data_IF_226320340573
#
_entry.id   IF_226320340573
#
_cell.length_a   1.000
_cell.length_b   1.000
_cell.length_c   1.000
_cell.angle_alpha   90.00
_cell.angle_beta   90.00
_cell.angle_gamma   90.00
#
_symmetry.space_group_name_H-M   'P 1'
#
loop_
_entity.id
_entity.type
_entity.pdbx_description
1 polymer ?
#
# COMPACT_ATOMS: atom_id res chain seq x y z
N UNK A 1 5.35 18.01 -0.27
CA UNK A 1 6.61 19.21 0.11
C UNK A 1 6.48 19.86 -1.16
N UNK A 2 5.92 21.18 -0.63
CA UNK A 2 5.89 22.15 -2.16
C UNK A 2 7.25 22.75 -2.65
N UNK A 3 7.67 22.58 -3.43
CA UNK A 3 8.89 23.36 -4.39
C UNK A 3 8.99 24.92 -3.51
N UNK A 4 9.74 25.76 -2.88
CA UNK A 4 9.63 26.91 -2.46
C UNK A 4 9.93 28.21 -3.39
N UNK A 5 10.54 27.25 -4.41
CA UNK A 5 11.20 27.85 -5.76
C UNK A 5 10.46 27.65 -7.50
N UNK A 6 9.42 27.12 -6.88
CA UNK A 6 8.53 27.58 -8.81
C UNK A 6 8.44 28.98 -8.72
N UNK A 7 9.24 29.25 -9.84
CA UNK A 7 9.35 30.56 -10.32
C UNK A 7 7.62 31.11 -10.48
N UNK A 8 7.06 31.92 -9.80
CA UNK A 8 5.94 33.24 -9.92
C UNK A 8 5.45 33.55 -11.14
N UNK A 9 6.24 33.66 -11.88
CA UNK A 9 6.20 34.56 -12.92
C UNK A 9 5.62 33.90 -14.53
N UNK A 10 5.10 31.82 -14.19
CA UNK A 10 4.38 31.76 -14.82
C UNK A 10 3.31 31.44 -14.44
N UNK A 11 2.75 31.39 -13.11
CA UNK A 11 1.78 31.34 -12.62
C UNK A 11 0.53 32.09 -13.21
N UNK A 12 0.98 33.56 -13.63
CA UNK A 12 0.29 34.56 -13.62
C UNK A 12 -0.37 34.63 -15.19
N UNK A 13 -0.42 33.78 -16.00
CA UNK A 13 -0.57 33.67 -17.36
C UNK A 13 -1.86 33.14 -18.11
N UNK A 14 -2.05 32.14 -16.97
CA UNK A 14 -3.72 31.38 -17.46
C UNK A 14 -4.37 32.21 -17.20
N UNK A 15 -5.74 32.11 -17.91
CA UNK A 15 -6.63 32.83 -17.78
C UNK A 15 -7.57 31.94 -16.60
N UNK A 16 -8.43 32.39 -15.58
CA UNK A 16 -8.65 31.75 -14.29
C UNK A 16 -10.31 30.41 -14.98
N UNK A 17 -9.44 28.79 -14.30
CA UNK A 17 -10.27 28.35 -14.94
C UNK A 17 -11.72 28.42 -14.48
N UNK A 18 -12.10 27.76 -15.55
CA UNK A 18 -13.96 27.78 -15.66
C UNK A 18 -14.02 26.88 -14.54
N UNK A 19 -15.48 26.62 -13.80
CA UNK A 19 -16.06 25.64 -12.81
C UNK A 19 -15.61 23.88 -13.36
N UNK A 20 -16.13 24.48 -14.77
CA UNK A 20 -16.44 22.93 -15.65
C UNK A 20 -14.93 22.52 -15.21
N UNK A 21 -13.87 23.03 -16.08
CA UNK A 21 -12.60 22.96 -16.14
C UNK A 21 -11.83 21.88 -14.71
N UNK A 22 -12.35 23.17 -14.16
CA UNK A 22 -12.08 22.74 -12.35
C UNK A 22 -12.37 21.54 -11.95
N UNK A 23 -13.48 21.03 -12.20
CA UNK A 23 -14.03 19.92 -11.88
C UNK A 23 -13.66 18.59 -12.90
N UNK A 24 -13.33 19.06 -13.98
CA UNK A 24 -12.78 17.80 -14.56
C UNK A 24 -11.22 17.55 -14.29
N UNK A 25 -10.74 18.24 -13.93
CA UNK A 25 -9.32 18.42 -13.22
C UNK A 25 -8.94 17.65 -11.99
N UNK A 26 -10.23 18.11 -11.02
CA UNK A 26 -10.19 17.50 -9.63
C UNK A 26 -10.50 15.87 -9.78
N UNK A 27 -10.99 15.62 -11.17
CA UNK A 27 -12.03 14.11 -11.80
C UNK A 27 -10.68 13.26 -11.53
N UNK A 28 -9.77 13.90 -13.08
CA UNK A 28 -9.10 13.65 -13.13
C UNK A 28 -7.70 13.06 -12.18
N UNK A 29 -7.39 14.21 -11.38
CA UNK A 29 -6.66 13.63 -10.39
C UNK A 29 -6.95 12.10 -9.47
N UNK A 30 -8.28 12.30 -9.21
CA UNK A 30 -8.72 11.54 -8.09
C UNK A 30 -8.49 10.30 -8.71
N UNK A 31 -8.80 10.17 -9.77
CA UNK A 31 -9.20 8.89 -11.22
C UNK A 31 -7.60 8.20 -10.92
N UNK A 32 -7.15 9.33 -11.23
CA UNK A 32 -5.44 8.76 -11.60
C UNK A 32 -5.13 8.05 -10.20
N UNK A 33 -5.06 8.91 -8.96
CA UNK A 33 -4.92 8.45 -7.51
C UNK A 33 -5.42 6.85 -7.75
N UNK A 34 -6.63 6.81 -7.92
CA UNK A 34 -7.59 5.34 -7.70
C UNK A 34 -6.64 4.26 -8.83
N UNK A 35 -6.77 4.75 -9.95
CA UNK A 35 -5.73 3.90 -10.68
C UNK A 35 -4.39 3.57 -10.23
N UNK A 36 -3.55 4.51 -10.13
CA UNK A 36 -2.19 4.04 -9.26
C UNK A 36 -2.37 3.36 -7.99
N UNK A 37 -3.27 3.34 -7.02
CA UNK A 37 -3.78 2.92 -5.68
C UNK A 37 -3.82 0.98 -6.14
N UNK A 38 -4.85 0.89 -7.37
CA UNK A 38 -4.65 -0.25 -7.87
C UNK A 38 -3.67 -0.99 -8.47
N UNK A 39 -2.39 -0.31 -9.39
CA UNK A 39 -1.23 -0.71 -9.50
C UNK A 39 -0.35 -1.62 -8.03
N UNK A 40 -0.49 -0.03 -7.30
CA UNK A 40 0.43 -0.54 -6.10
C UNK A 40 0.03 -1.95 -5.58
N UNK A 41 -1.33 -1.80 -5.12
CA UNK A 41 -2.27 -3.51 -4.70
C UNK A 41 -2.04 -4.77 -5.61
N UNK A 42 -2.16 -4.64 -6.68
CA UNK A 42 -1.86 -5.57 -8.06
C UNK A 42 0.00 -6.27 -7.47
N UNK A 43 0.82 -4.94 -7.81
CA UNK A 43 2.56 -5.32 -7.39
C UNK A 43 2.51 -5.72 -6.26
N UNK A 44 2.02 -5.08 -5.16
CA UNK A 44 2.35 -6.04 -3.60
C UNK A 44 1.41 -7.37 -3.64
N UNK A 45 0.80 -7.78 -3.96
CA UNK A 45 -0.39 -8.98 -4.03
C UNK A 45 1.22 -9.86 -4.71
N UNK A 46 1.40 -9.68 -6.65
CA UNK A 46 2.11 -10.56 -6.86
C UNK A 46 3.61 -10.77 -6.16
N UNK A 47 3.91 -9.58 -5.25
CA UNK A 47 5.22 -10.06 -4.56
C UNK A 47 5.08 -10.90 -3.63
N UNK A 48 3.59 -10.47 -2.37
CA UNK A 48 3.86 -11.44 -1.97
C UNK A 48 3.11 -12.89 -2.01
N UNK A 49 2.76 -13.05 -3.35
CA UNK A 49 2.65 -14.71 -3.49
C UNK A 49 4.32 -15.10 -3.56
N UNK A 50 4.74 -14.59 -4.04
CA UNK A 50 6.39 -14.84 -4.94
C UNK A 50 7.37 -15.03 -3.04
N UNK A 51 6.70 -14.25 -2.26
CA UNK A 51 7.42 -14.39 -1.04
C UNK A 51 7.27 -15.42 -0.49
N UNK A 52 5.69 -15.71 -0.24
CA UNK A 52 5.54 -17.03 0.38
C UNK A 52 5.73 -18.19 -0.60
N UNK A 53 5.49 -18.27 -1.62
CA UNK A 53 6.21 -19.25 -2.41
C UNK A 53 7.56 -20.02 -2.47
N UNK A 54 8.92 -18.75 -1.70
CA UNK A 54 9.77 -19.20 -1.57
C UNK A 54 9.73 -19.01 0.31
N UNK A 55 8.95 -18.96 0.79
CA UNK A 55 9.18 -19.43 2.19
C UNK A 55 8.86 -20.63 2.36
N UNK A 56 7.76 -21.21 1.56
CA UNK A 56 7.69 -22.78 1.38
C UNK A 56 9.04 -23.30 1.41
N UNK A 57 9.96 -22.68 0.17
CA UNK A 57 10.69 -23.82 -0.23
C UNK A 57 11.44 -23.71 0.78
N UNK A 58 11.91 -22.56 1.75
CA UNK A 58 12.99 -22.33 2.65
C UNK A 58 12.68 -23.04 4.18
N UNK A 59 11.37 -23.20 4.18
CA UNK A 59 11.05 -24.39 4.99
C UNK A 59 10.87 -25.87 4.52
N UNK A 60 10.41 -26.20 3.64
CA UNK A 60 11.05 -27.59 2.94
C UNK A 60 12.80 -27.72 2.95
N UNK A 61 13.23 -27.00 2.67
CA UNK A 61 14.39 -26.77 2.44
C UNK A 61 15.74 -27.27 4.19
N UNK A 62 14.64 -26.38 5.35
CA UNK A 62 15.05 -26.52 6.54
C UNK A 62 14.58 -27.61 7.10
N UNK A 63 14.00 -28.59 6.54
CA UNK A 63 13.52 -29.95 7.39
C UNK A 63 13.89 -31.02 6.99
N UNK A 64 14.95 -30.64 5.43
CA UNK A 64 15.84 -31.66 4.95
C UNK A 64 17.13 -31.24 5.61
N UNK A 65 17.52 -30.55 6.10
CA UNK A 65 18.95 -29.96 6.67
C UNK A 65 18.69 -30.71 7.96
N UNK A 66 18.01 -30.96 8.70
CA UNK A 66 17.83 -31.49 10.23
C UNK A 66 18.35 -32.76 10.18
N UNK A 67 18.56 -33.54 8.97
CA UNK A 67 19.28 -34.68 9.12
C UNK A 67 20.82 -35.28 8.69
N UNK A 68 21.38 -33.70 7.82
CA UNK A 68 22.64 -33.86 7.35
C UNK A 68 23.33 -32.77 7.29
N UNK A 69 23.09 -31.32 7.50
CA UNK A 69 23.83 -30.73 7.75
C UNK A 69 24.80 -30.34 8.92
N UNK A 70 25.63 -29.73 8.55
CA UNK A 70 26.49 -29.42 10.09
C UNK A 70 26.03 -27.63 10.28
N UNK A 71 26.28 -27.67 11.98
CA UNK A 71 25.52 -26.59 12.49
C UNK A 71 25.48 -24.65 12.05
N UNK A 72 26.54 -24.46 11.20
CA UNK A 72 26.86 -23.46 10.28
C UNK A 72 25.59 -23.23 9.29
N UNK A 73 25.92 -24.24 8.60
CA UNK A 73 24.54 -24.22 6.86
C UNK A 73 23.36 -23.92 7.57
N UNK A 74 22.94 -24.53 8.74
CA UNK A 74 21.54 -24.13 9.36
C UNK A 74 21.41 -22.76 10.58
N UNK A 75 22.42 -22.15 10.40
CA UNK A 75 22.52 -20.88 11.36
C UNK A 75 22.07 -19.84 10.20
N UNK A 76 22.98 -20.12 8.87
CA UNK A 76 22.43 -19.40 7.31
C UNK A 76 21.67 -19.35 7.07
N UNK A 77 20.36 -20.61 6.89
CA UNK A 77 19.47 -20.89 6.50
C UNK A 77 18.21 -20.33 7.36
N UNK A 78 18.53 -20.10 8.86
CA UNK A 78 17.75 -19.47 9.60
C UNK A 78 17.98 -18.25 9.76
N UNK A 79 18.72 -17.46 9.18
CA UNK A 79 18.96 -16.10 8.83
C UNK A 79 18.57 -15.59 7.58
N UNK A 80 18.26 -16.58 6.56
CA UNK A 80 17.83 -16.50 5.46
C UNK A 80 16.22 -16.23 5.49
N UNK A 81 15.67 -17.13 6.31
CA UNK A 81 14.06 -17.41 6.42
C UNK A 81 14.18 -16.13 7.34
N UNK A 82 14.33 -15.54 8.02
CA UNK A 82 14.48 -14.45 8.78
C UNK A 82 14.46 -13.04 8.28
N UNK A 83 15.11 -12.97 7.63
CA UNK A 83 15.64 -11.99 6.31
C UNK A 83 14.49 -11.92 5.52
N UNK A 84 13.82 -12.94 4.85
CA UNK A 84 12.41 -13.25 4.33
C UNK A 84 11.36 -12.97 4.58
N UNK A 85 11.04 -13.35 5.85
CA UNK A 85 10.09 -12.48 7.06
C UNK A 85 9.82 -11.49 6.92
N UNK A 86 11.17 -10.61 7.61
CA UNK A 86 11.34 -9.32 7.68
C UNK A 86 10.76 -8.53 6.27
N UNK A 87 11.32 -9.09 5.21
CA UNK A 87 10.92 -8.59 3.39
C UNK A 87 8.82 -8.41 3.64
N UNK A 88 8.73 -9.44 3.89
CA UNK A 88 7.44 -9.69 3.95
C UNK A 88 6.53 -8.83 4.87
N UNK A 89 7.10 -8.61 5.82
CA UNK A 89 6.53 -7.55 7.11
C UNK A 89 6.90 -6.28 6.36
N UNK A 90 7.95 -5.56 5.86
CA UNK A 90 8.73 -4.32 6.07
C UNK A 90 7.71 -3.96 4.27
N UNK A 91 7.69 -4.68 3.43
CA UNK A 91 6.52 -4.68 2.27
C UNK A 91 5.70 -4.40 2.32
N UNK A 92 4.56 -5.47 3.38
CA UNK A 92 3.41 -4.76 3.48
C UNK A 92 3.24 -3.61 4.28
N UNK A 93 4.36 -3.12 5.28
CA UNK A 93 4.04 -1.48 6.29
C UNK A 93 4.58 0.09 4.77
N UNK A 94 5.54 -0.59 3.96
CA UNK A 94 5.75 -0.37 2.24
C UNK A 94 4.04 0.20 1.88
N UNK A 95 3.87 -0.47 1.51
CA UNK A 95 2.51 -0.87 0.37
C UNK A 95 1.38 -0.23 1.58
N UNK A 96 1.55 -0.22 2.50
CA UNK A 96 -0.20 0.35 3.28
C UNK A 96 0.32 2.02 3.18
N UNK A 97 1.94 2.61 3.44
CA UNK A 97 2.29 4.14 3.18
C UNK A 97 1.56 4.11 1.90
N UNK A 98 2.30 3.91 1.35
CA UNK A 98 1.70 4.31 -0.01
C UNK A 98 0.38 4.54 -0.64
N UNK A 99 -0.66 3.56 0.15
CA UNK A 99 -2.04 3.71 -0.72
C UNK A 99 -2.87 4.93 0.45
N UNK A 100 -1.93 4.97 2.09
CA UNK A 100 -2.49 5.55 2.94
C UNK A 100 -2.26 7.32 2.23
N UNK A 101 -0.90 7.43 1.41
CA UNK A 101 -0.60 8.65 0.75
C UNK A 101 -1.30 8.87 -0.06
N UNK A 102 -2.31 8.32 -1.24
CA UNK A 102 -3.10 8.44 -2.02
C UNK A 102 -4.31 8.84 -1.58
N UNK A 103 -4.76 8.29 -0.29
CA UNK A 103 -6.12 8.35 0.12
C UNK A 103 -6.19 10.00 0.87
N UNK A 104 -4.90 10.18 1.07
CA UNK A 104 -4.86 11.70 1.35
C UNK A 104 -4.50 12.60 0.49
N UNK A 105 -3.93 12.68 -0.09
CA UNK A 105 -4.22 13.23 -1.65
C UNK A 105 -5.44 13.32 -2.23
N UNK A 106 -6.53 12.03 -2.38
CA UNK A 106 -7.99 12.15 -2.83
C UNK A 106 -8.64 13.14 -1.61
N UNK A 107 -8.63 12.86 -0.89
CA UNK A 107 -9.15 13.59 0.77
C UNK A 107 -9.13 15.20 0.57
N UNK A 108 -7.69 15.91 -0.07
CA UNK A 108 -7.21 17.24 -0.12
C UNK A 108 -8.21 17.81 -1.17
N UNK A 109 -8.02 17.02 -2.60
CA UNK A 109 -8.42 17.69 -3.95
C UNK A 109 -10.18 17.36 -3.66
N UNK A 110 -10.65 16.38 -2.95
CA UNK A 110 -12.43 16.84 -2.40
C UNK A 110 -12.50 17.87 -1.53
N UNK A 111 -11.71 18.17 -0.43
CA UNK A 111 -11.56 19.46 0.08
C UNK A 111 -11.32 20.48 -0.28
N UNK A 112 -10.60 20.56 -1.20
CA UNK A 112 -10.22 21.55 -1.98
C UNK A 112 -11.63 21.74 -2.68
N UNK A 113 -12.25 21.02 -3.69
CA UNK A 113 -13.48 20.96 -4.37
C UNK A 113 -14.21 21.68 -3.95
N UNK A 114 -14.88 21.04 -2.73
CA UNK A 114 -16.47 21.32 -1.99
C UNK A 114 -15.87 22.72 -1.60
N UNK A 115 -14.87 23.43 -0.96
CA UNK A 115 -14.53 24.84 -0.35
C UNK A 115 -14.78 25.47 -1.67
N UNK A 116 -14.91 25.47 -2.99
CA UNK A 116 -15.36 26.95 -3.72
C UNK A 116 -16.78 26.57 -4.25
N UNK A 117 -17.78 26.07 -3.04
CA UNK A 117 -19.10 26.71 -2.72
C UNK A 117 -19.73 26.34 -4.09
N UNK A 118 -19.22 25.30 -5.34
CA UNK A 118 -20.09 25.04 -6.27
C UNK A 118 -20.83 23.86 -5.41
N UNK A 119 -22.32 24.51 -5.89
CA UNK A 119 -23.72 23.91 -5.54
C UNK A 119 -24.20 22.54 -6.16
N UNK A 120 -23.74 21.40 -5.56
CA UNK A 120 -24.03 20.15 -5.82
C UNK A 120 -25.31 19.84 -7.01
N UNK A 121 -25.91 21.18 -7.40
CA UNK A 121 -26.85 21.00 -8.17
C UNK A 121 -26.23 21.43 -9.48
N UNK A 122 -25.30 22.08 -9.75
CA UNK A 122 -24.56 22.28 -11.04
C UNK A 122 -23.37 21.49 -11.18
N UNK A 123 -22.49 20.58 -10.28
CA UNK A 123 -22.05 19.75 -11.19
C UNK A 123 -21.84 17.85 -10.02
N UNK A 124 -22.40 17.10 -10.92
CA UNK A 124 -22.42 15.48 -10.20
C UNK A 124 -21.16 15.53 -8.62
N UNK A 125 -21.70 15.05 -8.47
CA UNK A 125 -20.22 14.54 -7.15
C UNK A 125 -19.66 13.68 -7.10
N UNK A 126 -17.64 14.35 -7.10
CA UNK A 126 -16.74 14.47 -7.43
C UNK A 126 -16.36 12.66 -7.15
N UNK A 127 -16.61 12.64 -5.75
CA UNK A 127 -16.46 10.89 -5.32
C UNK A 127 -18.01 10.63 -5.52
N UNK A 128 -18.39 9.17 -5.82
CA UNK A 128 -19.64 8.55 -5.41
C UNK A 128 -19.81 8.12 -3.78
N UNK A 129 -21.45 9.11 -3.92
CA UNK A 129 -21.41 8.96 -2.12
C UNK A 129 -21.74 7.33 -2.67
N UNK A 130 -20.98 6.90 -1.99
CA UNK A 130 -20.80 4.91 -2.13
C UNK A 130 -22.51 4.62 -2.23
N UNK A 131 -23.27 3.75 -2.99
CA UNK A 131 -24.03 2.48 -2.84
C UNK A 131 -23.81 1.20 -2.51
N UNK A 132 -22.41 1.36 -1.35
CA UNK A 132 -21.60 0.37 -0.92
C UNK A 132 -21.00 0.65 0.09
N UNK A 133 -21.85 1.50 1.23
CA UNK A 133 -21.28 2.54 2.06
C UNK A 133 -20.85 2.18 3.06
N UNK A 134 -21.92 1.10 4.11
CA UNK A 134 -20.93 0.52 5.07
C UNK A 134 -20.31 -0.74 5.30
N UNK A 135 -20.30 -1.60 3.86
CA UNK A 135 -18.87 -2.56 3.82
C UNK A 135 -18.08 -2.44 3.37
N UNK A 136 -18.28 -1.32 1.93
CA UNK A 136 -16.80 -0.99 1.08
C UNK A 136 -16.09 -0.39 1.77
N UNK A 137 -16.50 0.65 3.04
CA UNK A 137 -15.96 2.05 3.68
C UNK A 137 -15.19 1.01 4.75
N UNK A 138 -15.87 0.05 5.09
CA UNK A 138 -15.15 -0.53 6.81
C UNK A 138 -13.72 -1.63 5.75
N UNK A 139 -14.22 -2.16 4.97
CA UNK A 139 -12.50 -3.24 4.33
C UNK A 139 -12.41 -2.30 2.79
N UNK A 140 -11.45 -0.99 3.65
CA UNK A 140 -10.65 -0.56 2.61
C UNK A 140 -9.54 -1.37 1.98
N UNK A 141 -8.48 -1.19 0.60
CA UNK A 141 -7.29 -1.84 -0.05
C UNK A 141 -6.49 -2.11 1.20
N UNK A 142 -6.60 -1.45 2.19
CA UNK A 142 -5.64 -0.61 2.88
C UNK A 142 -5.46 -1.97 3.98
N UNK A 143 -7.16 -2.32 4.40
CA UNK A 143 -7.09 -3.03 5.55
C UNK A 143 -6.30 -4.12 5.07
N UNK A 144 -6.72 -4.91 4.35
CA UNK A 144 -6.60 -6.22 3.35
C UNK A 144 -4.84 -6.03 3.05
N UNK A 145 -3.93 -4.86 3.19
CA UNK A 145 -2.48 -5.20 3.31
C UNK A 145 -2.59 -4.99 4.94
N UNK A 146 -2.91 -4.51 5.72
CA UNK A 146 -2.49 -4.93 7.20
C UNK A 146 -2.86 -6.56 7.62
N UNK A 147 -3.95 -6.93 6.76
CA UNK A 147 -4.12 -8.46 7.51
C UNK A 147 -2.63 -9.29 6.25
N UNK A 148 -2.48 -9.30 5.83
CA UNK A 148 -0.75 -9.52 5.15
C UNK A 148 0.12 -9.25 6.21
N UNK A 149 0.38 -8.01 7.16
CA UNK A 149 1.11 -7.76 8.07
C UNK A 149 1.03 -8.53 9.04
N UNK A 150 -0.48 -9.01 9.33
CA UNK A 150 0.02 -9.69 10.91
C UNK A 150 -0.13 -10.96 10.44
N UNK A 151 0.05 -12.07 9.17
CA UNK A 151 -0.24 -12.56 8.77
C UNK A 151 1.99 -13.00 8.73
N UNK A 152 2.48 -12.28 8.50
CA UNK A 152 4.17 -12.11 8.47
C UNK A 152 4.30 -11.75 9.69
N UNK A 153 4.00 -11.23 10.92
CA UNK A 153 3.67 -11.07 12.22
C UNK A 153 3.73 -12.43 12.43
N UNK A 154 3.28 -13.14 12.32
CA UNK A 154 2.76 -14.70 13.10
C UNK A 154 3.77 -15.22 12.54
N UNK A 155 3.86 -15.79 11.23
CA UNK A 155 5.22 -16.17 10.93
C UNK A 155 6.97 -16.26 11.47
N UNK A 156 6.70 -14.74 12.06
CA UNK A 156 8.19 -14.10 12.78
C UNK A 156 7.88 -14.64 13.89
N UNK A 157 6.78 -14.57 14.65
CA UNK A 157 6.51 -15.34 16.27
C UNK A 157 6.36 -16.83 16.72
N UNK A 158 6.41 -17.48 15.00
CA UNK A 158 6.24 -19.16 14.96
C UNK A 158 7.87 -19.30 14.55
N UNK A 159 8.40 -19.13 13.91
CA UNK A 159 9.79 -19.06 13.73
C UNK A 159 10.54 -18.74 14.44
N UNK A 160 10.57 -17.42 15.20
CA UNK A 160 11.19 -17.24 16.61
C UNK A 160 11.42 -18.53 17.61
N UNK A 161 9.74 -19.05 18.09
CA UNK A 161 9.45 -19.71 19.02
C UNK A 161 10.08 -21.56 18.32
N UNK A 162 10.31 -21.92 17.41
CA UNK A 162 10.82 -23.09 16.89
C UNK A 162 12.44 -23.12 17.23
N UNK A 163 13.40 -21.56 16.78
CA UNK A 163 14.39 -21.18 16.54
C UNK A 163 14.80 -21.59 18.47
N UNK A 164 14.08 -20.58 19.24
CA UNK A 164 14.96 -20.45 20.03
C UNK A 164 14.52 -22.24 20.64
N UNK A 165 13.52 -22.87 20.50
CA UNK A 165 13.82 -24.51 21.03
C UNK A 165 14.61 -25.16 20.35
N UNK A 166 15.34 -25.05 19.52
CA UNK A 166 16.26 -26.06 19.07
C UNK A 166 18.12 -25.39 18.89
N UNK A 167 18.20 -23.95 19.18
CA UNK A 167 19.49 -23.57 19.89
C UNK A 167 19.35 -24.06 21.03
#
# INVERSE_FOLDING_TARGET
>A
MRNPNRPSALANKSPPMTPKEQFQLARAIIEHENTLVGHRATWYLSFQAFLFAALFVAIGLFDKTKFAAGGLERKHLAVAVFLLLALGFVSGVVAYALVQAAYRQIDQVVEWWNSRGHSARSFPPITGTGGFSLFGRRISAAHFLLVLCAIWVAFIFIFASVAARVA
#
